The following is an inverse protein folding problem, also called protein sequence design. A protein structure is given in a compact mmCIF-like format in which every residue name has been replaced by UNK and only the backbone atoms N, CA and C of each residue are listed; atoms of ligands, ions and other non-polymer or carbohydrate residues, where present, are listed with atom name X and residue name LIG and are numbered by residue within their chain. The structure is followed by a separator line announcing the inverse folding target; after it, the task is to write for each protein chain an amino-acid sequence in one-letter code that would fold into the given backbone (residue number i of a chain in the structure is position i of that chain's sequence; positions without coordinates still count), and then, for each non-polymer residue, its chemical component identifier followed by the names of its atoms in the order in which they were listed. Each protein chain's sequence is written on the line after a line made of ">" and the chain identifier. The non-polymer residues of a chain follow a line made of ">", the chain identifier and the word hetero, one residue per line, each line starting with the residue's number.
data_IF_838893476512
#
_entry.id   IF_838893476512
#
_cell.length_a   1.000
_cell.length_b   1.000
_cell.length_c   1.000
_cell.angle_alpha   90.00
_cell.angle_beta   90.00
_cell.angle_gamma   90.00
#
_symmetry.space_group_name_H-M   'P 1'
#
loop_
_entity.id
_entity.type
_entity.pdbx_description
1 polymer ?
#
# COMPACT_ATOMS: atom_id res chain seq x y z
N UNK A 1 5.25 11.73 -13.94
CA UNK A 1 4.17 11.69 -15.03
C UNK A 1 3.04 11.42 -13.65
N UNK A 2 2.18 12.11 -13.81
CA UNK A 2 0.42 11.54 -12.95
C UNK A 2 0.42 10.17 -14.11
N UNK A 3 0.48 8.96 -13.57
CA UNK A 3 0.35 7.61 -14.33
C UNK A 3 -1.34 8.15 -14.33
N UNK A 4 -2.07 7.74 -15.70
CA UNK A 4 -3.28 7.68 -16.04
C UNK A 4 -4.28 6.94 -15.09
N UNK A 5 -5.19 7.80 -14.68
CA UNK A 5 -6.76 6.86 -13.30
C UNK A 5 -6.96 5.47 -14.33
N UNK A 6 -7.40 6.07 -15.33
CA UNK A 6 -7.62 4.60 -16.40
C UNK A 6 -6.60 3.58 -16.00
N UNK A 7 -5.16 3.42 -16.02
CA UNK A 7 -3.85 2.66 -15.84
C UNK A 7 -4.26 2.20 -14.50
N UNK A 8 -4.19 3.06 -13.77
CA UNK A 8 -4.03 2.88 -12.51
C UNK A 8 -5.23 2.09 -11.63
N UNK A 9 -6.74 1.87 -12.33
CA UNK A 9 -7.84 1.35 -12.03
C UNK A 9 -7.21 -0.26 -12.88
N UNK A 10 -7.11 -0.30 -14.09
CA UNK A 10 -6.60 -1.20 -14.62
C UNK A 10 -5.53 -2.09 -13.61
N UNK A 11 -3.87 -1.56 -13.40
CA UNK A 11 -3.58 -2.19 -12.48
C UNK A 11 -3.92 -2.33 -10.98
N UNK A 12 -4.72 -1.72 -10.37
CA UNK A 12 -5.22 -2.19 -9.14
C UNK A 12 -6.84 -2.57 -9.38
N UNK A 13 -6.65 -3.25 -9.93
CA UNK A 13 -8.14 -4.10 -10.68
C UNK A 13 -8.38 -5.13 -9.22
N UNK A 14 -7.95 -5.61 -8.83
CA UNK A 14 -8.06 -6.49 -8.08
C UNK A 14 -7.35 -6.10 -6.36
N UNK A 15 -8.86 -5.99 -5.35
CA UNK A 15 -8.50 -5.42 -3.95
C UNK A 15 -7.32 -6.77 -3.29
N UNK A 16 -7.13 -8.09 -3.70
CA UNK A 16 -6.20 -9.44 -2.41
C UNK A 16 -5.78 -9.83 -3.69
N UNK A 17 -4.62 -10.69 -3.47
CA UNK A 17 -4.30 -11.69 -4.51
C UNK A 17 -4.27 -12.77 -4.69
N UNK A 18 -5.97 -12.95 -4.19
CA UNK A 18 -6.74 -13.94 -4.29
C UNK A 18 -7.12 -14.06 -5.88
N UNK A 19 -7.17 -15.33 -6.59
CA UNK A 19 -7.91 -15.68 -7.87
C UNK A 19 -9.29 -15.86 -7.45
N UNK A 20 -10.04 -15.32 -8.12
CA UNK A 20 -11.68 -15.80 -8.11
C UNK A 20 -12.29 -16.46 -9.12
N UNK A 21 -13.32 -17.49 -8.49
CA UNK A 21 -13.94 -18.13 -9.71
C UNK A 21 -14.33 -17.16 -10.77
N UNK A 22 -15.03 -15.80 -10.74
CA UNK A 22 -15.27 -14.95 -11.49
C UNK A 22 -14.69 -14.52 -12.62
N UNK A 23 -12.80 -14.78 -12.13
CA UNK A 23 -12.26 -13.93 -13.25
C UNK A 23 -11.59 -14.72 -13.96
N UNK A 24 -11.83 -16.25 -13.72
CA UNK A 24 -11.22 -17.45 -14.79
C UNK A 24 -12.58 -17.78 -15.65
N UNK A 25 -13.55 -17.61 -14.79
CA UNK A 25 -14.61 -18.29 -15.47
C UNK A 25 -15.90 -17.35 -16.04
N UNK A 26 -15.82 -16.26 -15.61
CA UNK A 26 -16.80 -15.04 -15.83
C UNK A 26 -17.79 -14.61 -14.77
N UNK A 27 -18.88 -13.84 -15.18
CA UNK A 27 -19.75 -13.55 -14.60
C UNK A 27 -21.15 -14.61 -14.64
N UNK A 28 -21.72 -14.58 -13.66
CA UNK A 28 -23.11 -15.29 -13.77
C UNK A 28 -24.09 -15.09 -14.56
N UNK A 29 -24.57 -15.49 -15.96
CA UNK A 29 -25.52 -15.19 -16.45
C UNK A 29 -26.56 -14.31 -15.89
N UNK A 30 -27.03 -13.50 -16.59
CA UNK A 30 -28.58 -12.68 -16.36
C UNK A 30 -29.66 -13.55 -16.79
N UNK A 31 -30.47 -13.65 -16.28
CA UNK A 31 -31.44 -14.90 -15.94
C UNK A 31 -32.49 -13.82 -16.95
N UNK A 32 -33.23 -14.60 -18.10
CA UNK A 32 -34.69 -14.11 -18.06
C UNK A 32 -35.55 -14.59 -18.03
N UNK A 33 -36.42 -14.69 -17.33
CA UNK A 33 -37.54 -15.39 -16.67
C UNK A 33 -38.58 -16.02 -17.88
N UNK A 34 -38.58 -15.50 -19.13
CA UNK A 34 -39.34 -15.98 -19.84
C UNK A 34 -38.66 -17.25 -20.88
N UNK A 35 -37.26 -16.76 -20.87
CA UNK A 35 -36.30 -17.46 -21.44
C UNK A 35 -35.71 -19.05 -20.69
N UNK A 36 -36.43 -20.19 -20.80
CA UNK A 36 -35.78 -21.71 -20.27
C UNK A 36 -34.45 -21.79 -20.45
N UNK A 37 -33.96 -21.50 -21.96
CA UNK A 37 -32.57 -21.80 -21.92
C UNK A 37 -31.90 -20.67 -21.12
N UNK A 38 -31.77 -19.64 -21.01
CA UNK A 38 -31.13 -18.91 -19.80
C UNK A 38 -31.52 -19.60 -18.61
N UNK A 39 -32.45 -20.11 -17.89
CA UNK A 39 -31.96 -20.70 -16.91
C UNK A 39 -31.36 -21.92 -17.12
N UNK A 40 -31.20 -22.68 -17.96
CA UNK A 40 -30.24 -23.90 -18.60
C UNK A 40 -29.16 -23.64 -18.43
N UNK A 41 -28.68 -22.51 -19.08
CA UNK A 41 -27.26 -21.67 -19.33
C UNK A 41 -26.83 -21.70 -17.40
N UNK A 42 -27.87 -21.06 -16.70
CA UNK A 42 -27.17 -20.94 -15.28
C UNK A 42 -26.92 -21.90 -14.63
N UNK A 43 -27.97 -22.83 -14.78
CA UNK A 43 -27.80 -24.42 -14.01
C UNK A 43 -26.44 -25.17 -14.51
N UNK A 44 -26.16 -24.90 -15.35
CA UNK A 44 -24.59 -25.62 -15.96
C UNK A 44 -24.00 -24.55 -15.63
N UNK A 45 -24.24 -23.27 -15.62
CA UNK A 45 -23.21 -22.65 -15.02
C UNK A 45 -22.66 -22.72 -13.69
N UNK A 46 -23.79 -22.51 -12.72
CA UNK A 46 -23.66 -22.72 -11.14
C UNK A 46 -23.24 -24.60 -10.81
N UNK A 47 -23.70 -25.37 -11.91
CA UNK A 47 -22.97 -26.76 -11.56
C UNK A 47 -21.48 -27.06 -11.95
N UNK A 48 -21.25 -26.28 -12.74
CA UNK A 48 -19.45 -26.28 -13.53
C UNK A 48 -19.05 -25.24 -12.11
N UNK A 49 -19.63 -24.52 -11.29
CA UNK A 49 -18.77 -23.99 -10.22
C UNK A 49 -18.83 -24.83 -9.23
N UNK A 50 -19.70 -25.24 -8.77
CA UNK A 50 -19.84 -26.54 -7.56
C UNK A 50 -19.15 -27.57 -7.66
N UNK A 51 -19.00 -28.14 -9.00
CA UNK A 51 -18.60 -29.34 -9.50
C UNK A 51 -16.80 -29.28 -9.69
N UNK A 52 -16.50 -28.34 -9.73
CA UNK A 52 -15.19 -27.65 -10.33
C UNK A 52 -14.35 -27.32 -9.22
N UNK A 53 -13.15 -27.68 -8.95
CA UNK A 53 -11.96 -27.00 -8.41
C UNK A 53 -11.98 -25.49 -8.48
N UNK A 54 -12.18 -24.59 -7.29
CA UNK A 54 -11.82 -23.21 -7.53
C UNK A 54 -10.26 -23.26 -8.07
N UNK A 55 -10.42 -21.73 -8.94
CA UNK A 55 -8.79 -21.79 -9.38
C UNK A 55 -7.47 -21.03 -8.40
N UNK A 56 -6.69 -21.55 -8.59
CA UNK A 56 -5.62 -21.25 -7.12
C UNK A 56 -4.88 -20.82 -7.75
N UNK A 57 -4.45 -19.66 -7.51
CA UNK A 57 -3.27 -18.73 -7.89
C UNK A 57 -1.82 -19.46 -7.22
N UNK A 58 -0.81 -19.34 -8.02
CA UNK A 58 0.62 -19.99 -7.01
C UNK A 58 0.48 -19.04 -5.78
N UNK A 59 1.52 -20.05 -4.88
CA UNK A 59 1.43 -18.90 -3.48
C UNK A 59 2.81 -18.22 -3.61
N UNK A 60 3.08 -16.37 -3.27
CA UNK A 60 3.81 -16.25 -3.31
C UNK A 60 4.48 -16.48 -1.80
N UNK A 61 6.05 -16.31 -2.31
CA UNK A 61 7.31 -16.89 -1.76
C UNK A 61 7.89 -15.69 -0.64
N UNK A 62 7.56 -16.07 0.61
CA UNK A 62 7.58 -14.91 2.09
C UNK A 62 9.43 -15.57 2.19
N UNK A 63 10.43 -15.28 2.13
CA UNK A 63 11.66 -15.21 2.50
C UNK A 63 11.21 -14.40 4.25
N UNK A 64 11.35 -15.59 5.16
CA UNK A 64 11.72 -15.19 6.51
C UNK A 64 13.44 -14.60 6.66
N UNK A 65 13.93 -14.03 6.98
CA UNK A 65 15.51 -13.79 6.90
C UNK A 65 15.84 -12.82 8.67
N UNK A 66 17.17 -13.22 8.75
CA UNK A 66 17.71 -12.76 10.02
C UNK A 66 17.74 -11.51 10.07
N UNK A 67 17.40 -9.87 10.53
CA UNK A 67 17.04 -10.40 12.07
C UNK A 67 15.17 -10.32 12.12
N UNK A 68 15.14 -11.25 11.19
CA UNK A 68 13.34 -10.78 10.99
C UNK A 68 12.44 -10.37 10.13
N UNK A 69 13.31 -10.46 9.02
CA UNK A 69 12.41 -9.45 7.94
C UNK A 69 11.99 -10.29 7.12
N UNK A 70 10.49 -10.13 7.02
CA UNK A 70 9.70 -10.85 5.86
C UNK A 70 9.87 -10.55 4.14
N UNK A 71 10.64 -10.62 3.87
CA UNK A 71 11.01 -10.49 2.56
C UNK A 71 10.37 -10.55 0.88
N UNK A 72 9.65 -10.00 0.22
CA UNK A 72 9.65 -10.75 -0.88
C UNK A 72 10.39 -10.21 -1.97
N UNK A 73 11.51 -11.49 -2.65
CA UNK A 73 12.77 -11.24 -3.70
C UNK A 73 11.78 -11.15 -4.89
N UNK A 74 11.05 -11.88 -5.13
CA UNK A 74 10.80 -12.20 -6.43
C UNK A 74 9.79 -10.37 -7.19
N UNK A 75 10.25 -10.37 -8.47
CA UNK A 75 9.58 -9.25 -9.21
C UNK A 75 7.97 -8.88 -9.31
N UNK A 76 8.16 -10.60 -9.87
CA UNK A 76 6.55 -11.31 -9.86
C UNK A 76 5.35 -10.90 -8.27
N UNK A 77 6.31 -11.72 -7.76
CA UNK A 77 5.60 -12.08 -6.04
C UNK A 77 5.32 -9.80 -5.50
N UNK A 78 6.44 -9.29 -5.57
CA UNK A 78 6.32 -8.29 -5.08
C UNK A 78 5.63 -7.02 -5.73
N UNK A 79 5.67 -7.44 -7.28
CA UNK A 79 4.07 -6.15 -7.89
C UNK A 79 2.74 -7.25 -7.83
N UNK A 80 3.00 -8.36 -7.48
CA UNK A 80 1.52 -9.32 -7.20
C UNK A 80 0.50 -8.86 -5.94
N UNK A 81 1.71 -8.53 -4.93
CA UNK A 81 1.56 -7.90 -3.48
C UNK A 81 1.47 -6.79 -3.39
N UNK A 82 1.85 -6.12 -4.09
CA UNK A 82 1.53 -4.67 -4.02
C UNK A 82 0.42 -4.21 -4.91
N UNK A 83 0.20 -4.75 -6.15
CA UNK A 83 -1.42 -4.40 -7.19
C UNK A 83 -2.35 -4.57 -6.65
N UNK A 84 -2.44 -6.01 -6.15
CA UNK A 84 -3.64 -6.90 -5.81
C UNK A 84 -3.02 -6.40 -4.02
N UNK A 85 -3.73 -5.42 -3.38
CA UNK A 85 -3.90 -5.15 -2.07
C UNK A 85 -2.90 -4.34 -1.16
N UNK A 86 -1.76 -3.82 -1.87
CA UNK A 86 -0.82 -2.72 -1.11
C UNK A 86 -0.07 -3.27 0.10
N UNK A 87 0.35 -4.37 0.07
CA UNK A 87 1.07 -5.33 0.83
C UNK A 87 2.23 -4.69 0.66
N UNK A 88 3.13 -5.13 1.89
CA UNK A 88 4.80 -4.34 1.82
C UNK A 88 4.75 -3.02 1.26
N UNK A 89 6.35 -2.96 1.78
CA UNK A 89 7.07 -1.53 1.19
C UNK A 89 8.43 -2.04 0.63
N UNK A 90 8.59 -1.30 -0.65
CA UNK A 90 10.13 -1.88 -1.18
C UNK A 90 11.11 -0.83 -0.32
N UNK A 91 12.33 -1.76 -0.35
CA UNK A 91 13.17 -1.28 0.21
C UNK A 91 14.11 0.00 -0.16
N UNK A 92 14.01 -0.18 -1.49
CA UNK A 92 14.66 1.07 -1.83
C UNK A 92 13.89 2.14 -2.53
N UNK A 93 12.93 1.93 -2.40
CA UNK A 93 11.61 2.66 -2.63
C UNK A 93 10.43 3.23 -2.12
N UNK A 94 9.67 4.29 -2.32
CA UNK A 94 9.38 4.68 -1.08
C UNK A 94 7.67 4.25 -0.83
N UNK A 95 7.46 3.27 -1.56
CA UNK A 95 6.26 2.48 -1.40
C UNK A 95 5.99 1.54 -2.62
N UNK A 96 5.91 1.81 -3.74
CA UNK A 96 6.16 0.71 -5.00
C UNK A 96 7.58 0.16 -5.22
N UNK A 97 7.64 -1.08 -5.37
CA UNK A 97 8.99 -1.90 -6.08
C UNK A 97 9.02 -1.03 -6.77
N UNK A 98 9.65 -0.18 -7.30
CA UNK A 98 10.22 0.78 -8.67
C UNK A 98 11.52 1.13 -8.45
N UNK A 99 12.09 0.21 -7.83
CA UNK A 99 13.46 1.06 -8.01
C UNK A 99 14.31 0.13 -9.27
N UNK A 100 14.20 -1.34 -9.76
CA UNK A 100 14.89 -1.79 -10.51
C UNK A 100 14.14 -0.97 -11.81
N UNK A 101 12.87 -0.46 -12.45
CA UNK A 101 12.19 0.38 -12.89
C UNK A 101 13.23 1.66 -13.64
N UNK A 102 13.68 2.38 -12.16
CA UNK A 102 13.96 3.42 -11.74
C UNK A 102 15.71 3.49 -12.64
N UNK A 103 16.36 2.73 -11.87
CA UNK A 103 17.59 2.52 -12.18
C UNK A 103 17.97 1.96 -13.79
N UNK A 104 17.09 1.54 -14.21
CA UNK A 104 17.33 0.78 -15.37
C UNK A 104 16.90 1.62 -16.62
N UNK A 105 16.13 2.74 -16.30
CA UNK A 105 15.60 3.83 -17.16
C UNK A 105 16.59 5.23 -16.39
N UNK A 106 17.45 5.46 -15.67
CA UNK A 106 18.05 6.27 -15.01
C UNK A 106 19.83 6.41 -14.72
N UNK A 107 20.88 5.88 -15.76
CA UNK A 107 22.51 6.38 -15.26
C UNK A 107 22.69 7.70 -14.91
N UNK A 108 21.54 8.76 -14.65
CA UNK A 108 22.08 9.64 -13.98
C UNK A 108 21.31 9.76 -12.81
N UNK A 109 22.16 10.30 -11.45
CA UNK A 109 21.86 10.44 -10.48
C UNK A 109 20.60 11.60 -10.27
N UNK A 110 19.44 11.28 -9.47
CA UNK A 110 18.46 11.97 -9.04
C UNK A 110 18.38 13.40 -8.74
N UNK A 111 19.88 13.96 -8.18
CA UNK A 111 20.14 15.39 -8.34
C UNK A 111 20.64 15.84 -9.29
N UNK A 112 21.38 15.30 -10.14
CA UNK A 112 22.06 15.52 -11.33
C UNK A 112 20.85 15.86 -12.48
N UNK A 113 19.42 14.71 -12.32
CA UNK A 113 18.52 15.11 -13.13
C UNK A 113 17.53 16.13 -12.53
N UNK A 114 17.48 16.58 -11.62
CA UNK A 114 16.79 17.43 -10.59
C UNK A 114 17.16 18.59 -10.95
N UNK A 115 18.78 19.21 -10.89
CA UNK A 115 19.40 19.75 -11.00
C UNK A 115 19.26 20.53 -12.50
N UNK A 116 19.52 19.73 -13.19
CA UNK A 116 19.27 20.30 -14.45
C UNK A 116 18.15 20.25 -15.08
N UNK A 117 16.76 19.73 -14.50
CA UNK A 117 15.53 20.19 -14.63
C UNK A 117 15.48 21.38 -13.84
N UNK A 118 15.74 21.87 -12.98
CA UNK A 118 15.65 23.44 -12.06
C UNK A 118 16.81 24.07 -13.20
N UNK A 119 17.62 24.39 -13.52
CA UNK A 119 18.48 24.72 -14.75
C UNK A 119 17.85 25.36 -15.55
N UNK A 120 17.72 24.40 -16.86
CA UNK A 120 16.83 24.46 -17.78
C UNK A 120 15.28 25.36 -17.48
N UNK A 121 14.54 24.99 -16.13
CA UNK A 121 13.51 25.53 -15.71
C UNK A 121 13.41 27.30 -15.72
N UNK A 122 14.70 27.36 -14.90
CA UNK A 122 15.64 28.90 -14.89
C UNK A 122 15.69 29.14 -15.91
N UNK A 123 16.46 28.90 -17.16
CA UNK A 123 16.57 29.49 -18.52
C UNK A 123 15.47 29.81 -19.19
N UNK A 124 14.38 28.85 -18.78
CA UNK A 124 12.86 29.01 -19.58
C UNK A 124 12.01 30.60 -19.05
N UNK A 125 12.09 30.24 -17.74
CA UNK A 125 11.31 31.41 -17.21
C UNK A 125 12.47 32.96 -17.28
N UNK A 126 13.66 33.27 -17.41
CA UNK A 126 14.34 33.74 -17.49
C UNK A 126 13.53 34.69 -19.54
N UNK A 127 13.95 33.41 -20.45
CA UNK A 127 13.16 33.99 -21.48
C UNK A 127 12.26 34.69 -21.64
N UNK A 128 11.32 33.48 -20.89
CA UNK A 128 9.43 34.30 -20.60
C UNK A 128 9.40 35.17 -20.27
N UNK A 129 10.08 35.95 -19.16
CA UNK A 129 10.22 36.83 -18.62
C UNK A 129 10.96 38.22 -19.56
N UNK A 130 11.93 37.56 -20.35
CA UNK A 130 12.62 39.44 -21.39
C UNK A 130 11.27 38.93 -22.31
N UNK A 131 10.66 37.87 -22.81
CA UNK A 131 9.48 38.14 -24.07
C UNK A 131 8.37 39.00 -23.28
N UNK A 132 7.74 38.84 -21.99
CA UNK A 132 6.78 39.33 -21.92
C UNK A 132 7.30 41.01 -21.60
N UNK A 133 8.28 41.29 -21.42
CA UNK A 133 9.06 42.22 -21.38
C UNK A 133 8.95 43.42 -22.21
N UNK A 134 9.44 42.51 -23.70
CA UNK A 134 9.49 43.68 -24.67
C UNK A 134 7.65 43.40 -25.20
N UNK A 135 6.97 42.49 -25.13
CA UNK A 135 5.33 41.87 -25.32
C UNK A 135 4.62 43.58 -24.81
N UNK A 136 5.08 43.85 -23.94
CA UNK A 136 4.47 44.70 -22.70
C UNK A 136 5.09 46.29 -23.13
N UNK A 137 6.27 46.40 -23.79
CA UNK A 137 6.62 47.40 -24.46
C UNK A 137 6.06 47.97 -25.55
N UNK A 138 5.57 46.94 -26.60
CA UNK A 138 4.88 47.10 -28.02
C UNK A 138 4.07 47.34 -27.71
N UNK A 139 3.35 47.41 -26.68
CA UNK A 139 1.82 47.64 -26.30
C UNK A 139 1.70 48.94 -26.07
N UNK A 140 2.92 50.00 -25.71
CA UNK A 140 2.98 51.16 -25.16
C UNK A 140 3.60 51.78 -25.97
N UNK A 141 4.58 51.52 -27.08
CA UNK A 141 5.37 52.08 -28.11
C UNK A 141 5.60 51.54 -29.48
N UNK A 142 5.87 51.65 -30.67
CA UNK A 142 6.32 51.33 -31.73
C UNK A 142 7.71 50.52 -31.30
N UNK A 143 7.96 49.17 -31.15
CA UNK A 143 9.22 48.85 -31.19
C UNK A 143 10.32 48.87 -32.13
N UNK A 144 11.64 49.25 -31.73
CA UNK A 144 12.33 49.43 -32.78
C UNK A 144 12.65 48.09 -33.71
N UNK A 145 13.57 48.03 -34.65
CA UNK A 145 13.78 47.35 -35.49
C UNK A 145 14.82 46.11 -34.93
N UNK A 146 15.49 46.54 -34.43
CA UNK A 146 16.57 45.55 -33.32
C UNK A 146 15.61 45.17 -32.12
N UNK A 147 14.73 45.59 -31.34
CA UNK A 147 13.49 45.21 -30.27
C UNK A 147 12.80 44.37 -30.98
N UNK A 148 12.58 43.97 -32.03
CA UNK A 148 11.50 43.11 -32.78
C UNK A 148 12.51 41.92 -33.33
N UNK A 149 13.67 41.68 -33.84
CA UNK A 149 14.47 41.23 -33.92
C UNK A 149 14.71 40.32 -32.39
N UNK A 150 14.99 40.54 -31.43
CA UNK A 150 15.67 40.55 -30.09
C UNK A 150 13.82 39.60 -29.37
N UNK A 151 12.64 39.71 -29.90
CA UNK A 151 11.26 39.37 -29.88
C UNK A 151 11.38 37.92 -30.49
N UNK A 152 11.95 38.03 -31.53
CA UNK A 152 11.88 36.66 -32.27
C UNK A 152 12.99 35.84 -31.96
N UNK A 153 13.80 36.14 -31.63
CA UNK A 153 15.09 35.25 -31.24
C UNK A 153 14.70 34.80 -30.11
N UNK A 154 14.24 35.50 -29.00
CA UNK A 154 13.46 35.02 -27.90
C UNK A 154 12.27 33.95 -27.90
N UNK A 155 11.40 33.97 -29.07
CA UNK A 155 10.95 32.98 -29.48
C UNK A 155 11.02 31.78 -29.89
N UNK A 156 12.30 31.74 -30.73
CA UNK A 156 12.72 30.49 -30.88
C UNK A 156 13.72 29.51 -30.19
N UNK A 157 14.26 30.72 -29.12
CA UNK A 157 14.58 29.89 -27.77
C UNK A 157 13.51 29.12 -26.89
N UNK A 158 12.72 30.05 -26.90
CA UNK A 158 11.86 29.16 -26.04
C UNK A 158 11.13 27.89 -27.06
N UNK A 159 11.52 28.09 -27.93
CA UNK A 159 10.79 26.73 -28.85
C UNK A 159 11.91 25.42 -28.51
N UNK A 160 13.27 25.79 -29.22
CA UNK A 160 14.06 25.53 -28.70
C UNK A 160 14.77 23.89 -27.49
N UNK A 161 14.31 25.05 -26.38
CA UNK A 161 14.51 24.94 -24.58
C UNK A 161 13.08 23.76 -24.75
N UNK A 162 11.75 23.81 -24.92
CA UNK A 162 10.79 23.36 -25.40
C UNK A 162 11.21 21.99 -26.28
N UNK A 163 11.36 22.14 -27.33
CA UNK A 163 11.74 20.75 -28.56
C UNK A 163 12.89 19.65 -27.17
N UNK A 164 14.16 20.24 -27.16
CA UNK A 164 14.99 19.85 -26.25
C UNK A 164 14.55 18.98 -24.69
N UNK A 165 13.42 19.75 -24.73
CA UNK A 165 13.02 19.23 -22.89
C UNK A 165 12.23 18.09 -23.55
N UNK A 166 11.66 17.99 -24.94
CA UNK A 166 10.83 16.87 -25.87
C UNK A 166 11.62 15.53 -25.53
N UNK A 167 12.74 15.60 -26.18
CA UNK A 167 13.85 14.61 -26.82
C UNK A 167 14.73 14.16 -25.56
N UNK A 168 14.62 15.10 -24.89
CA UNK A 168 15.65 14.19 -23.93
C UNK A 168 14.44 13.63 -22.83
N UNK A 169 13.50 13.48 -23.02
CA UNK A 169 12.72 12.59 -22.44
C UNK A 169 12.40 11.46 -22.64
N UNK A 170 12.76 11.07 -24.46
CA UNK A 170 12.40 9.76 -24.90
C UNK A 170 14.40 9.19 -24.99
N UNK A 171 15.29 9.90 -25.12
CA UNK A 171 16.74 9.08 -24.94
C UNK A 171 16.79 8.33 -23.70
N UNK A 172 16.36 8.43 -22.68
CA UNK A 172 16.25 8.36 -21.07
C UNK A 172 16.12 6.20 -21.29
N UNK A 173 15.94 5.99 -22.36
CA UNK A 173 15.38 4.61 -22.05
C UNK A 173 16.66 3.29 -22.69
N UNK A 174 17.44 3.36 -22.66
CA UNK A 174 18.54 2.39 -22.62
C UNK A 174 20.07 2.26 -22.02
N UNK A 175 20.33 1.69 -20.99
CA UNK A 175 21.60 0.79 -21.23
C UNK A 175 21.57 0.28 -19.52
N UNK A 176 22.05 -0.82 -19.58
CA UNK A 176 22.76 -1.68 -18.74
C UNK A 176 22.31 -1.72 -16.92
N UNK A 177 21.62 -2.65 -16.31
CA UNK A 177 21.29 -2.71 -14.87
C UNK A 177 20.38 -3.78 -14.40
N UNK A 178 20.77 -4.89 -15.12
CA UNK A 178 19.94 -6.52 -14.77
C UNK A 178 20.28 -6.10 -13.33
N UNK A 179 22.17 -6.47 -12.94
CA UNK A 179 22.07 -6.51 -11.52
C UNK A 179 22.11 -5.45 -10.50
N UNK A 180 21.45 -4.22 -10.35
CA UNK A 180 20.93 -3.88 -9.75
C UNK A 180 19.84 -3.73 -9.48
N UNK A 181 18.96 -4.20 -10.28
CA UNK A 181 17.04 -4.30 -10.51
C UNK A 181 16.89 -5.53 -9.36
N UNK A 182 17.98 -6.03 -9.34
CA UNK A 182 17.83 -7.29 -7.79
C UNK A 182 18.18 -7.13 -6.43
N UNK A 183 18.66 -5.87 -6.32
CA UNK A 183 18.80 -5.24 -5.25
C UNK A 183 17.80 -4.72 -4.24
N UNK A 184 16.72 -4.58 -5.15
CA UNK A 184 14.91 -4.16 -3.94
C UNK A 184 14.40 -5.62 -3.46
N UNK A 185 13.77 -5.52 -2.80
CA UNK A 185 12.43 -6.57 -2.57
C UNK A 185 11.65 -5.67 -1.56
N UNK A 186 10.70 -6.18 -1.43
CA UNK A 186 9.71 -5.69 -0.83
C UNK A 186 9.43 -6.10 0.57
N UNK A 187 9.35 -5.35 1.31
CA UNK A 187 9.41 -6.27 2.74
C UNK A 187 7.84 -6.10 3.50
N UNK A 188 7.56 -6.65 3.89
CA UNK A 188 6.07 -6.94 4.74
C UNK A 188 6.25 -6.78 6.20
N UNK A 189 5.60 -6.49 6.45
CA UNK A 189 5.16 -5.97 8.30
C UNK A 189 4.76 -7.62 8.66
N UNK A 190 4.82 -7.65 10.23
CA UNK A 190 4.63 -9.55 10.70
C UNK A 190 3.14 -9.33 9.89
N UNK A 191 2.31 -8.51 10.43
CA UNK A 191 0.89 -8.83 10.44
C UNK A 191 0.03 -9.00 9.06
N UNK A 192 1.00 -8.27 8.07
CA UNK A 192 0.76 -8.85 6.67
C UNK A 192 1.27 -9.97 6.12
N UNK A 193 2.66 -10.19 6.37
CA UNK A 193 3.43 -11.52 6.45
C UNK A 193 2.33 -12.71 6.57
N UNK A 194 1.84 -12.81 8.23
CA UNK A 194 0.85 -13.69 8.89
C UNK A 194 -0.66 -13.43 7.83
N UNK A 195 -1.42 -12.58 7.56
CA UNK A 195 -2.51 -12.14 6.93
C UNK A 195 -2.17 -13.02 5.37
N UNK A 196 -1.02 -12.91 4.46
CA UNK A 196 -1.17 -13.05 3.41
C UNK A 196 -1.35 -14.97 3.63
N UNK A 197 -0.37 -15.75 4.78
CA UNK A 197 -0.20 -16.89 4.53
C UNK A 197 -1.17 -17.79 4.92
N UNK A 198 -1.81 -17.00 6.42
CA UNK A 198 -2.92 -17.97 7.10
C UNK A 198 -4.48 -17.54 6.63
N UNK A 199 -4.97 -16.13 6.23
CA UNK A 199 -6.36 -15.84 6.20
C UNK A 199 -6.30 -15.80 4.81
N UNK A 200 -5.28 -15.93 4.05
CA UNK A 200 -6.00 -15.76 2.64
C UNK A 200 -5.08 -16.79 1.70
N UNK A 201 -4.36 -17.66 2.01
CA UNK A 201 -3.57 -18.70 1.41
C UNK A 201 -3.23 -18.32 0.52
N UNK A 202 -2.57 -17.13 0.27
CA UNK A 202 -1.97 -16.61 -1.26
C UNK A 202 -0.66 -16.37 -0.67
N UNK A 203 0.03 -16.83 0.31
CA UNK A 203 1.52 -16.70 0.16
C UNK A 203 2.19 -17.75 0.95
N UNK A 204 3.00 -18.34 1.10
CA UNK A 204 3.86 -18.95 1.88
C UNK A 204 5.15 -18.60 2.41
N UNK A 205 5.25 -18.84 3.52
CA UNK A 205 6.61 -18.37 4.47
C UNK A 205 7.46 -19.71 4.86
N UNK A 206 8.89 -19.21 4.68
CA UNK A 206 9.82 -19.91 4.27
C UNK A 206 11.23 -19.29 4.72
N UNK A 207 11.59 -20.11 6.17
CA UNK A 207 13.11 -19.66 6.40
C UNK A 207 13.95 -20.45 5.27
N UNK A 208 15.29 -20.20 5.56
CA UNK A 208 16.21 -21.19 4.99
C UNK A 208 16.07 -22.45 4.98
N UNK A 209 15.73 -23.26 5.79
CA UNK A 209 15.47 -24.67 6.13
C UNK A 209 14.33 -25.37 5.82
N UNK A 210 13.07 -24.57 5.72
CA UNK A 210 11.60 -24.90 5.46
C UNK A 210 10.95 -24.17 5.75
N UNK A 211 9.90 -24.82 5.06
CA UNK A 211 8.54 -23.73 4.76
C UNK A 211 7.64 -23.76 6.28
N UNK A 212 7.60 -22.63 6.97
CA UNK A 212 7.15 -22.99 8.13
C UNK A 212 5.25 -23.15 7.73
N UNK A 213 4.85 -23.93 9.08
CA UNK A 213 3.23 -24.06 9.21
C UNK A 213 2.32 -22.63 10.02
N UNK A 214 1.31 -22.34 10.20
CA UNK A 214 0.94 -21.61 10.88
C UNK A 214 0.80 -21.44 12.56
N UNK A 215 1.96 -22.27 13.05
CA UNK A 215 2.37 -21.79 14.56
C UNK A 215 3.25 -21.99 14.37
N UNK A 216 4.64 -22.53 13.51
CA UNK A 216 5.97 -22.19 13.18
C UNK A 216 5.92 -20.45 13.10
N UNK A 217 5.11 -19.98 12.21
CA UNK A 217 5.20 -18.57 11.67
C UNK A 217 5.17 -17.48 12.85
N UNK A 218 3.45 -18.35 13.70
CA UNK A 218 3.36 -17.54 15.03
C UNK A 218 4.16 -16.97 16.28
N UNK A 219 4.86 -18.35 16.26
CA UNK A 219 6.08 -18.47 17.18
C UNK A 219 7.82 -17.63 16.54
N UNK A 220 7.80 -17.94 15.63
CA UNK A 220 8.47 -17.09 14.62
C UNK A 220 8.47 -15.44 14.73
N UNK A 221 7.37 -14.83 14.86
CA UNK A 221 6.91 -13.55 15.31
C UNK A 221 7.05 -12.81 15.98
N UNK A 222 6.54 -13.95 16.76
CA UNK A 222 6.11 -13.64 18.42
C UNK A 222 7.58 -13.63 19.24
N UNK A 223 8.97 -14.19 18.50
CA UNK A 223 10.08 -14.41 18.92
C UNK A 223 10.95 -13.01 18.41
N UNK A 224 10.01 -12.29 17.77
CA UNK A 224 11.08 -11.09 17.07
C UNK A 224 10.82 -9.66 18.31
N UNK A 225 9.47 -9.53 19.18
CA UNK A 225 9.89 -9.08 20.09
C UNK A 225 10.60 -9.78 21.28
N UNK A 226 11.92 -8.66 21.39
CA UNK A 226 13.20 -9.20 22.33
C UNK A 226 12.61 -8.48 23.81
N UNK A 227 11.35 -8.34 24.17
CA UNK A 227 11.67 -8.03 25.67
C UNK A 227 11.07 -9.22 26.71
N UNK A 228 11.43 -8.83 27.74
CA UNK A 228 11.63 -10.03 28.85
C UNK A 228 10.86 -10.73 29.18
N UNK A 229 9.27 -10.45 28.45
CA UNK A 229 8.20 -11.05 28.69
C UNK A 229 7.90 -12.44 27.88
N UNK A 230 6.91 -13.34 29.08
CA UNK A 230 6.93 -14.32 28.60
C UNK A 230 6.48 -14.89 26.83
N UNK A 231 6.55 -15.84 26.34
CA UNK A 231 6.41 -16.25 25.19
C UNK A 231 4.82 -15.87 24.63
N UNK A 232 3.73 -16.24 25.84
CA UNK A 232 2.34 -16.00 25.62
C UNK A 232 1.92 -14.14 25.52
N UNK A 233 2.57 -13.74 26.51
CA UNK A 233 2.24 -12.19 26.30
C UNK A 233 2.87 -11.38 25.56
N UNK A 234 3.82 -11.84 24.32
CA UNK A 234 4.37 -11.77 23.22
C UNK A 234 3.21 -11.96 22.23
N UNK A 235 3.13 -12.88 22.22
CA UNK A 235 2.38 -13.63 21.30
C UNK A 235 1.01 -12.71 21.12
N UNK A 236 0.23 -12.92 22.43
CA UNK A 236 -0.92 -11.83 22.78
C UNK A 236 -0.59 -10.44 22.15
N UNK A 237 0.47 -10.06 22.24
CA UNK A 237 0.52 -8.57 21.97
C UNK A 237 0.13 -8.45 20.06
N UNK A 238 1.31 -9.22 19.43
CA UNK A 238 1.36 -9.34 17.86
C UNK A 238 -0.35 -9.83 17.90
N UNK A 239 -0.94 -10.64 18.80
CA UNK A 239 -2.58 -10.87 18.02
C UNK A 239 -3.41 -9.88 18.18
N UNK A 240 -3.34 -8.81 19.38
CA UNK A 240 -3.82 -7.60 19.49
C UNK A 240 -3.91 -6.93 18.21
N UNK A 241 -2.46 -6.51 17.30
CA UNK A 241 -2.44 -5.71 16.63
C UNK A 241 -3.09 -6.70 15.28
N UNK A 242 -2.66 -7.72 15.01
CA UNK A 242 -3.34 -8.74 13.94
C UNK A 242 -4.75 -8.71 13.62
N UNK A 243 -5.68 -8.59 15.20
CA UNK A 243 -6.77 -9.00 14.71
C UNK A 243 -7.49 -7.91 14.23
N UNK A 244 -6.89 -6.85 15.15
CA UNK A 244 -7.54 -5.05 14.43
C UNK A 244 -7.18 -4.73 12.89
N UNK A 245 -5.88 -5.50 12.16
CA UNK A 245 -5.40 -5.49 11.07
C UNK A 245 -6.23 -6.34 10.31
N UNK A 246 -6.91 -7.93 10.49
CA UNK A 246 -7.75 -8.70 9.96
C UNK A 246 -8.81 -8.47 9.90
N UNK A 247 -9.70 -7.72 10.87
CA UNK A 247 -11.08 -6.91 10.91
C UNK A 247 -11.22 -6.04 9.59
N UNK A 248 -10.35 -4.80 9.60
CA UNK A 248 -10.15 -3.64 8.96
C UNK A 248 -10.11 -4.20 7.59
N UNK A 249 -9.06 -5.54 7.63
CA UNK A 249 -8.90 -6.17 5.88
C UNK A 249 -10.38 -6.78 5.38
N UNK A 250 -10.79 -7.48 6.72
CA UNK A 250 -12.17 -8.23 6.22
C UNK A 250 -13.34 -7.01 5.69
N UNK A 251 -13.30 -6.09 6.43
CA UNK A 251 -14.42 -5.41 5.60
C UNK A 251 -13.83 -4.19 4.56
N UNK A 252 -12.64 -4.81 4.05
CA UNK A 252 -12.37 -4.22 2.62
C UNK A 252 -11.59 -2.75 2.46
N UNK A 253 -10.94 -2.14 4.05
CA UNK A 253 -9.65 -1.19 3.96
C UNK A 253 -8.66 -1.79 3.73
N UNK A 254 -7.70 -0.67 2.53
CA UNK A 254 -6.73 -1.26 2.69
C UNK A 254 -5.59 -0.64 3.82
N UNK A 255 -5.26 -1.53 4.55
CA UNK A 255 -4.91 -1.07 5.76
C UNK A 255 -3.28 -0.81 5.55
N UNK A 256 -2.27 0.21 6.06
CA UNK A 256 -0.97 0.26 6.29
C UNK A 256 -0.56 0.91 7.90
N UNK A 257 0.86 0.57 7.72
CA UNK A 257 1.24 1.71 8.71
C UNK A 257 1.10 2.90 9.02
N UNK A 258 0.42 2.95 10.11
CA UNK A 258 0.20 4.28 10.40
C UNK A 258 1.45 5.10 11.62
N UNK A 259 2.74 4.47 11.31
CA UNK A 259 3.81 5.31 12.11
C UNK A 259 4.02 6.70 12.41
N UNK A 260 3.68 7.38 10.85
CA UNK A 260 4.15 8.90 10.69
C UNK A 260 2.84 9.05 11.58
N UNK A 261 2.38 8.97 11.86
CA UNK A 261 1.29 9.59 12.14
C UNK A 261 0.79 9.41 14.06
N UNK A 262 1.71 8.74 14.35
CA UNK A 262 1.76 8.17 15.52
C UNK A 262 0.20 7.13 16.04
N UNK A 263 0.05 6.41 15.12
CA UNK A 263 -0.63 5.41 15.16
C UNK A 263 -0.69 4.33 14.85
N UNK A 264 -1.08 3.12 15.09
CA UNK A 264 -0.96 1.54 14.36
C UNK A 264 -1.20 1.32 13.21
N UNK A 265 -2.36 2.04 12.43
CA UNK A 265 -2.78 1.65 11.30
C UNK A 265 -3.45 2.69 10.77
N UNK A 266 -3.66 2.88 9.16
CA UNK A 266 -4.11 4.10 8.56
C UNK A 266 -4.97 3.10 7.45
N UNK A 267 -6.40 3.58 7.07
CA UNK A 267 -7.35 3.04 6.23
C UNK A 267 -7.37 4.00 5.36
N UNK A 268 -7.29 2.96 4.45
CA UNK A 268 -7.52 3.91 2.65
C UNK A 268 -8.72 2.95 2.08
N UNK A 269 -9.90 3.31 1.57
CA UNK A 269 -10.66 3.06 0.77
C UNK A 269 -10.63 2.63 -0.01
N UNK A 270 -9.79 2.71 -0.92
CA UNK A 270 -8.72 2.10 -1.94
C UNK A 270 -7.69 1.70 -2.20
N UNK A 271 -6.67 2.90 -1.77
CA UNK A 271 -4.78 2.61 -1.71
C UNK A 271 -4.72 4.03 -2.14
N UNK A 272 -2.85 3.94 -1.67
CA UNK A 272 -2.78 5.12 -1.53
C UNK A 272 -2.71 5.95 -3.22
N UNK A 273 -2.36 5.06 -4.05
CA UNK A 273 -2.52 5.76 -5.54
C UNK A 273 -3.44 6.91 -5.91
N UNK A 274 -4.80 6.51 -5.32
CA UNK A 274 -6.23 6.80 -5.45
C UNK A 274 -6.52 7.70 -4.21
N UNK A 275 -6.61 7.62 -3.45
CA UNK A 275 -7.07 8.84 -2.13
C UNK A 275 -5.67 8.58 -1.24
N UNK A 276 -5.72 9.71 -0.36
CA UNK A 276 -5.52 9.78 1.23
C UNK A 276 -5.99 8.68 1.96
N UNK A 277 -5.01 8.15 2.75
CA UNK A 277 -6.14 7.62 4.43
C UNK A 277 -7.19 8.57 4.78
N UNK A 278 -8.11 8.04 5.07
CA UNK A 278 -9.53 8.79 5.68
C UNK A 278 -9.47 8.67 6.96
N UNK A 279 -8.63 7.59 7.91
CA UNK A 279 -8.77 7.19 9.26
C UNK A 279 -7.17 6.74 9.63
N UNK A 280 -7.43 7.23 10.60
CA UNK A 280 -5.90 7.05 11.33
C UNK A 280 -6.63 5.92 12.54
N UNK A 281 -5.92 4.58 13.06
CA UNK A 281 -6.67 3.08 14.25
C UNK A 281 -5.56 3.53 15.16
N UNK A 282 -5.96 3.57 16.25
CA UNK A 282 -5.43 3.75 17.51
C UNK A 282 -5.95 2.26 17.98
N UNK A 283 -5.17 1.64 18.68
CA UNK A 283 -5.24 0.42 19.44
C UNK A 283 -5.26 0.97 20.60
N UNK A 284 -6.46 0.37 21.46
CA UNK A 284 -6.49 0.35 22.65
C UNK A 284 -6.82 -1.06 23.54
N UNK A 285 -6.05 -1.83 24.20
CA UNK A 285 -6.82 -2.65 25.49
C UNK A 285 -7.58 -2.38 25.92
N UNK A 286 -8.69 -3.10 26.61
CA UNK A 286 -9.54 -2.83 27.61
C UNK A 286 -9.11 -2.49 28.81
N UNK A 287 -7.96 -3.27 29.21
CA UNK A 287 -7.10 -3.08 30.42
C UNK A 287 -6.22 -2.49 30.52
N UNK A 288 -5.83 -1.98 29.36
CA UNK A 288 -4.72 -0.85 29.42
C UNK A 288 -4.74 0.42 29.12
N UNK A 289 -4.55 1.14 30.51
CA UNK A 289 -4.71 2.53 30.63
C UNK A 289 -3.88 3.49 30.23
N UNK A 290 -4.00 4.16 28.76
CA UNK A 290 -3.26 5.31 28.06
C UNK A 290 -3.34 6.28 28.48
N UNK A 291 -2.57 7.10 28.80
CA UNK A 291 -2.59 8.87 29.55
C UNK A 291 -3.31 9.30 28.51
N UNK A 292 -4.18 10.18 29.05
CA UNK A 292 -5.00 11.28 28.21
C UNK A 292 -4.20 11.87 27.17
N UNK A 293 -3.08 12.29 28.10
CA UNK A 293 -2.30 13.00 27.53
C UNK A 293 -1.69 12.42 26.01
N UNK A 294 -1.19 11.50 25.93
CA UNK A 294 -0.46 10.63 24.82
C UNK A 294 -1.92 10.70 24.18
N UNK A 295 -3.08 10.17 24.39
CA UNK A 295 -4.11 9.89 23.74
C UNK A 295 -4.39 11.75 22.89
N UNK A 296 -4.71 12.69 23.44
CA UNK A 296 -4.69 14.00 22.65
C UNK A 296 -3.64 14.29 22.06
N UNK A 297 -2.18 13.93 21.90
CA UNK A 297 -0.95 14.55 21.49
C UNK A 297 -1.38 13.16 19.89
N UNK A 298 -1.88 12.11 19.94
CA UNK A 298 -1.87 11.72 18.35
C UNK A 298 -3.23 11.99 17.91
N UNK A 299 -4.65 12.13 19.15
CA UNK A 299 -5.60 12.84 18.24
C UNK A 299 -5.19 14.31 17.34
N UNK A 300 -4.41 15.00 18.03
CA UNK A 300 -3.62 16.78 17.68
C UNK A 300 -3.14 16.33 16.14
N UNK A 301 -1.88 15.41 16.54
CA UNK A 301 -1.22 14.79 14.64
C UNK A 301 -2.55 14.56 14.02
N UNK A 302 -3.07 13.51 14.24
CA UNK A 302 -4.12 13.21 13.30
C UNK A 302 -4.99 14.04 12.64
N UNK A 303 -6.07 15.08 13.78
CA UNK A 303 -6.73 15.85 13.23
C UNK A 303 -5.89 17.11 12.38
N UNK A 304 -4.91 17.24 12.70
CA UNK A 304 -3.65 18.53 11.89
C UNK A 304 -3.64 18.11 10.71
N UNK A 305 -3.63 16.40 9.99
CA UNK A 305 -3.54 16.18 8.65
C UNK A 305 -4.87 15.32 7.94
N UNK A 306 -5.77 16.34 8.42
CA UNK A 306 -7.44 16.08 8.14
C UNK A 306 -7.94 14.67 8.29
N UNK A 307 -7.11 13.64 9.20
CA UNK A 307 -7.55 12.44 9.40
C UNK A 307 -8.84 12.34 10.60
N UNK A 308 -9.65 11.24 10.13
CA UNK A 308 -10.71 10.95 11.58
C UNK A 308 -10.29 9.83 12.18
N UNK A 309 -9.68 10.05 13.59
CA UNK A 309 -9.37 9.29 14.66
C UNK A 309 -10.17 7.80 15.02
N UNK A 310 -9.77 6.84 14.85
CA UNK A 310 -10.93 5.58 15.30
C UNK A 310 -9.51 5.15 16.85
N UNK A 311 -10.10 4.52 18.12
CA UNK A 311 -10.59 3.97 19.03
C UNK A 311 -10.50 2.48 18.80
N UNK A 312 -9.82 1.50 18.12
CA UNK A 312 -9.74 0.32 18.14
C UNK A 312 -10.07 -0.37 19.46
N UNK A 313 -10.40 -0.89 20.34
CA UNK A 313 -10.91 -1.82 21.80
C UNK A 313 -10.83 -2.93 20.81
N UNK A 314 -10.01 -3.69 22.00
CA UNK A 314 -9.76 -5.04 22.10
C UNK A 314 -10.26 -5.65 23.48
N UNK A 315 -11.02 -6.31 23.13
CA UNK A 315 -11.31 -7.00 24.67
C UNK A 315 -10.17 -8.57 24.49
N UNK A 316 -9.48 -8.75 25.52
CA UNK A 316 -8.36 -9.69 24.88
C UNK A 316 -8.47 -10.69 26.14
N UNK A 317 -8.26 -11.93 25.55
CA UNK A 317 -8.44 -12.94 26.71
C UNK A 317 -7.49 -12.82 27.54
N UNK A 318 -7.34 -13.53 28.82
CA UNK A 318 -6.58 -14.00 29.46
C UNK A 318 -5.46 -14.76 29.17
N UNK A 319 -4.24 -14.43 29.76
CA UNK A 319 -3.15 -15.10 29.31
C UNK A 319 -3.20 -16.69 29.52
N UNK A 320 -3.41 -17.16 30.42
CA UNK A 320 -4.37 -18.61 30.42
C UNK A 320 -4.92 -19.07 29.89
N UNK A 321 -6.40 -18.43 29.07
CA UNK A 321 -6.83 -18.86 27.91
C UNK A 321 -6.06 -18.97 26.91
N UNK A 322 -4.93 -18.11 26.35
CA UNK A 322 -3.90 -18.18 25.34
C UNK A 322 -3.47 -19.31 25.50
N UNK A 323 -2.87 -19.53 26.53
CA UNK A 323 -1.61 -20.99 27.23
C UNK A 323 -2.41 -22.29 27.08
N UNK A 324 -3.85 -22.29 27.23
CA UNK A 324 -4.40 -23.50 27.03
C UNK A 324 -4.55 -24.21 25.94
N UNK A 325 -5.56 -22.27 24.73
CA UNK A 325 -5.41 -23.26 23.28
C UNK A 325 -4.29 -23.52 22.57
N UNK A 326 -3.11 -23.00 22.93
CA UNK A 326 -1.95 -22.82 22.51
C UNK A 326 -1.19 -24.24 22.87
N UNK A 327 -1.65 -24.81 23.81
CA UNK A 327 -1.00 -26.25 24.09
C UNK A 327 -2.18 -27.03 23.91
N UNK A 328 -2.96 -27.06 23.61
CA UNK A 328 -4.15 -28.14 23.36
C UNK A 328 -3.46 -29.12 21.66
N UNK A 329 -4.12 -30.00 21.61
CA UNK A 329 -3.94 -31.03 20.67
C UNK A 329 -4.51 -30.63 19.35
N UNK A 330 -4.91 -29.80 18.84
CA UNK A 330 -5.72 -29.45 17.79
C UNK A 330 -4.78 -29.29 16.55
N UNK A 331 -5.39 -29.69 15.24
CA UNK A 331 -4.36 -29.06 14.32
C UNK A 331 -3.84 -27.80 14.14
N UNK A 332 -2.66 -27.10 13.86
CA UNK A 332 -2.21 -26.08 13.54
C UNK A 332 -3.41 -24.89 13.57
N UNK A 333 -3.65 -25.15 12.27
CA UNK A 333 -4.72 -23.80 11.69
C UNK A 333 -6.02 -24.10 12.57
N UNK A 334 -6.60 -24.98 13.53
CA UNK A 334 -7.87 -24.46 13.82
C UNK A 334 -7.13 -24.25 15.27
N UNK A 335 -5.95 -24.18 15.98
CA UNK A 335 -5.63 -23.70 16.95
C UNK A 335 -5.20 -21.72 16.89
N UNK A 336 -5.12 -21.90 15.75
CA UNK A 336 -5.08 -20.46 15.35
C UNK A 336 -6.32 -19.71 15.25
N UNK A 337 -7.01 -20.32 14.69
CA UNK A 337 -8.74 -20.48 14.79
C UNK A 337 -9.47 -20.00 15.71
N UNK A 338 -9.44 -20.96 17.22
CA UNK A 338 -9.65 -20.66 18.28
C UNK A 338 -9.10 -19.79 19.05
N UNK A 339 -8.23 -19.68 18.56
CA UNK A 339 -7.20 -17.90 19.32
C UNK A 339 -7.73 -16.90 18.80
N UNK A 340 -7.98 -16.92 17.65
CA UNK A 340 -8.52 -15.55 17.17
C UNK A 340 -10.14 -15.49 17.36
N UNK A 341 -11.09 -16.50 17.78
CA UNK A 341 -12.09 -16.27 18.20
C UNK A 341 -12.09 -15.72 19.62
N UNK A 342 -11.29 -15.64 20.39
CA UNK A 342 -11.26 -15.24 21.95
C UNK A 342 -11.31 -13.96 21.73
N UNK A 343 -10.89 -13.05 20.67
CA UNK A 343 -10.94 -11.38 20.33
C UNK A 343 -12.09 -11.04 20.13
N UNK A 344 -12.35 -9.76 20.77
CA UNK A 344 -13.82 -9.09 20.01
C UNK A 344 -12.89 -7.19 19.81
N UNK A 345 -13.78 -6.83 18.94
CA UNK A 345 -13.14 -5.69 18.45
C UNK A 345 -14.33 -4.58 18.51
N UNK A 346 -14.38 -3.67 19.13
CA UNK A 346 -15.51 -2.42 18.94
C UNK A 346 -14.59 -1.34 18.80
N UNK A 347 -15.26 -0.12 18.47
CA UNK A 347 -14.93 1.11 17.59
C UNK A 347 -15.46 2.18 17.82
N UNK A 348 -14.58 3.26 18.24
CA UNK A 348 -15.20 4.58 18.54
C UNK A 348 -14.30 5.49 17.43
N UNK A 349 -15.41 6.44 16.74
CA UNK A 349 -14.94 7.58 16.32
C UNK A 349 -14.57 8.38 17.23
N UNK A 350 -13.41 9.08 17.27
CA UNK A 350 -12.86 10.33 18.23
C UNK A 350 -13.23 11.62 17.09
N UNK A 351 -13.68 12.55 17.37
CA UNK A 351 -13.73 13.84 16.50
C UNK A 351 -13.28 14.51 17.83
N UNK A 352 -11.52 15.50 17.31
CA UNK A 352 -11.48 16.40 18.86
C UNK A 352 -12.55 17.45 18.57
N UNK A 353 -13.10 17.83 19.67
CA UNK A 353 -13.80 19.22 20.05
C UNK A 353 -12.94 20.81 19.71
N UNK A 354 -13.54 21.50 18.30
CA UNK A 354 -12.99 22.63 18.61
C UNK A 354 -13.95 23.72 18.39
N UNK A 355 -13.90 24.90 19.42
CA UNK A 355 -15.17 25.50 19.06
C UNK A 355 -15.26 26.27 18.24
N UNK A 356 -14.08 26.43 17.22
CA UNK A 356 -14.61 27.18 16.02
C UNK A 356 -15.71 26.30 15.25
N UNK A 357 -15.71 25.14 15.28
CA UNK A 357 -16.63 24.61 14.29
C UNK A 357 -17.56 23.52 15.25
N UNK A 358 -17.51 23.47 16.66
CA UNK A 358 -18.55 22.70 17.31
C UNK A 358 -19.62 23.28 18.47
N UNK A 359 -18.92 24.41 17.67
CA UNK A 359 -20.86 24.96 18.50
C UNK A 359 -22.07 24.65 17.79
N UNK A 360 -23.05 24.28 18.95
CA UNK A 360 -23.99 24.63 18.08
C UNK A 360 -25.12 25.82 18.16
#
# INVERSE_FOLDING_TARGET
>A
MKRNRKELNQIHRNPLPVELSVDTRGELPLVNVTNGISWLWLWIRIATLYFTSPPRAPKMRISLEDPGVFALRSEGDMRRAWNNGFFGKGTLSRSEPTFGARVSGQLKSSEAVTSERRRKRREFKELRAQFQRLEAEQRKRELSLEEMQKMEELKVKMEEVNTEALTFKDNEETAGSEDLADLEFSQLDPVEAFFLAFALEAGEVSTEKSVLNDIELLRSIADLDHSQESFVHRLSAFLQRYVVYHHYRSLGWCVRSGIKFGCEYLLYKRGPPFHHAEFGILISAADESRSWEDTMAVARVIGGVKKTLIFAYVEMPTLEQVSEVWEGKKSPRQKVMDLLQLYRISEMVYRRWSPSRTRE
#
